data_IF_492418221357
#
_entry.id   IF_492418221357
#
_cell.length_a   1.000
_cell.length_b   1.000
_cell.length_c   1.000
_cell.angle_alpha   90.00
_cell.angle_beta   90.00
_cell.angle_gamma   90.00
#
_symmetry.space_group_name_H-M   'P 1'
#
loop_
_entity.id
_entity.type
_entity.pdbx_description
1 polymer ?
#
# COMPACT_ATOMS: atom_id res chain seq x y z
N UNK A 1 -19.01 -19.89 -0.24
CA UNK A 1 -18.90 -18.54 -1.20
C UNK A 1 -18.53 -17.05 -0.16
N UNK A 2 -17.90 -16.58 0.53
CA UNK A 2 -18.16 -15.30 1.25
C UNK A 2 -17.97 -14.48 0.36
N UNK A 3 -19.41 -13.74 0.18
CA UNK A 3 -19.27 -12.19 -0.51
C UNK A 3 -19.05 -11.41 0.73
N UNK A 4 -17.69 -11.10 -0.11
CA UNK A 4 -16.88 -9.70 1.07
C UNK A 4 -17.55 -8.36 -0.13
N UNK A 5 -18.12 -7.30 0.61
CA UNK A 5 -18.55 -6.15 -0.26
C UNK A 5 -16.76 -5.31 -0.43
N UNK A 6 -16.48 -5.09 -1.46
CA UNK A 6 -14.67 -4.41 -1.38
C UNK A 6 -14.89 -2.91 -1.19
N UNK A 7 -16.25 -2.36 -0.79
CA UNK A 7 -16.44 -0.86 0.16
C UNK A 7 -16.21 -1.02 1.12
N UNK A 8 -16.51 -2.43 1.94
CA UNK A 8 -16.37 -2.74 3.74
C UNK A 8 -15.53 -3.17 3.99
N UNK A 9 -14.36 -2.73 4.73
CA UNK A 9 -13.58 -3.90 5.49
C UNK A 9 -13.62 -4.91 6.58
N UNK A 10 -12.94 -5.98 6.82
CA UNK A 10 -13.66 -6.99 8.04
C UNK A 10 -12.85 -7.66 8.74
N UNK A 11 -12.74 -7.52 10.04
CA UNK A 11 -11.88 -7.77 10.93
C UNK A 11 -12.43 -9.56 11.00
N UNK A 12 -11.66 -10.44 11.36
CA UNK A 12 -12.09 -11.81 11.82
C UNK A 12 -11.48 -12.11 12.89
N UNK A 13 -12.04 -12.30 14.13
CA UNK A 13 -11.84 -12.86 14.94
C UNK A 13 -12.19 -14.39 15.51
N UNK A 14 -12.15 -15.29 15.87
CA UNK A 14 -12.12 -16.59 16.80
C UNK A 14 -12.84 -16.18 18.11
N UNK A 15 -14.36 -16.37 18.34
CA UNK A 15 -14.98 -16.40 19.92
C UNK A 15 -14.44 -17.44 20.48
N UNK A 16 -15.01 -17.45 21.64
CA UNK A 16 -14.81 -18.51 23.11
C UNK A 16 -15.18 -19.74 22.69
N UNK A 17 -16.42 -19.47 21.52
CA UNK A 17 -16.77 -21.01 20.80
C UNK A 17 -16.03 -21.73 19.70
N UNK A 18 -15.09 -21.06 19.38
CA UNK A 18 -14.16 -21.10 17.98
C UNK A 18 -14.71 -21.34 17.14
N UNK A 19 -15.46 -20.05 16.95
CA UNK A 19 -16.39 -19.68 15.90
C UNK A 19 -15.75 -18.64 14.96
N UNK A 20 -15.67 -18.85 13.93
CA UNK A 20 -14.59 -17.23 13.29
C UNK A 20 -15.91 -16.19 13.31
N UNK A 21 -15.90 -15.59 13.80
CA UNK A 21 -16.62 -13.92 13.61
C UNK A 21 -16.18 -12.81 13.29
N UNK A 22 -17.38 -12.13 11.65
CA UNK A 22 -16.66 -11.22 10.96
C UNK A 22 -16.99 -9.90 11.87
N UNK A 23 -16.42 -9.02 11.94
CA UNK A 23 -17.07 -7.67 12.13
C UNK A 23 -16.53 -6.63 10.95
N UNK A 24 -18.00 -5.83 10.81
CA UNK A 24 -17.19 -4.22 9.26
C UNK A 24 -16.76 -3.66 10.40
N UNK A 25 -15.28 -2.73 10.11
CA UNK A 25 -14.26 -1.95 10.77
C UNK A 25 -14.45 -1.07 9.12
N UNK A 26 -15.46 0.15 10.00
CA UNK A 26 -16.05 1.52 9.03
C UNK A 26 -14.68 2.32 9.40
N UNK A 27 -13.86 2.43 10.44
CA UNK A 27 -12.68 3.38 10.02
C UNK A 27 -11.84 2.64 8.55
N UNK A 28 -11.35 1.32 8.71
CA UNK A 28 -10.77 0.61 7.76
C UNK A 28 -11.45 0.59 6.39
N UNK A 29 -13.02 1.05 6.33
CA UNK A 29 -13.59 0.92 5.32
C UNK A 29 -13.31 2.22 4.34
N UNK A 30 -12.88 2.69 4.10
CA UNK A 30 -12.27 4.12 3.43
C UNK A 30 -12.84 3.83 1.90
N UNK A 31 -14.44 4.35 1.80
CA UNK A 31 -14.92 4.21 0.52
C UNK A 31 -14.41 5.28 -0.62
N UNK A 32 -13.62 6.22 -0.35
CA UNK A 32 -12.93 7.75 -0.78
C UNK A 32 -11.99 6.24 -1.90
N UNK A 33 -10.80 5.49 -1.66
CA UNK A 33 -10.12 4.87 -2.46
C UNK A 33 -10.76 3.66 -2.90
N UNK A 34 -10.79 3.76 -4.43
CA UNK A 34 -11.83 2.31 -5.22
C UNK A 34 -10.45 1.13 -4.97
N UNK A 35 -9.38 1.99 -5.62
CA UNK A 35 -7.76 0.98 -6.23
C UNK A 35 -7.22 -0.26 -4.93
N UNK A 36 -6.79 -0.96 -4.84
CA UNK A 36 -6.36 -2.13 -4.35
C UNK A 36 -4.86 -1.96 -3.59
N UNK A 37 -4.13 -1.16 -4.42
CA UNK A 37 -2.91 -0.46 -3.95
C UNK A 37 -2.79 0.60 -3.05
N UNK A 38 -3.78 1.74 -3.34
CA UNK A 38 -3.65 2.88 -2.36
C UNK A 38 -4.63 2.27 -1.13
N UNK A 39 -5.40 1.17 -1.04
CA UNK A 39 -6.02 1.15 0.09
C UNK A 39 -4.91 0.16 0.54
N UNK A 40 -4.49 -0.67 0.17
CA UNK A 40 -3.39 -1.33 1.10
C UNK A 40 -2.35 -0.73 1.40
N UNK A 41 -1.77 0.57 1.03
CA UNK A 41 -1.07 1.52 1.84
C UNK A 41 -1.89 2.49 2.82
N UNK A 42 -3.06 2.67 2.37
CA UNK A 42 -3.88 3.37 3.76
C UNK A 42 -4.44 2.15 4.81
N UNK A 43 -4.34 0.78 4.84
CA UNK A 43 -4.16 -0.19 5.89
C UNK A 43 -3.10 0.30 6.69
N UNK A 44 -2.19 -0.08 6.12
CA UNK A 44 -0.73 -0.52 6.35
C UNK A 44 -0.30 0.70 7.25
N UNK A 45 -0.90 2.09 6.74
CA UNK A 45 -0.41 3.24 7.53
C UNK A 45 -1.48 3.77 8.77
N UNK A 46 -2.64 2.97 8.66
CA UNK A 46 -3.69 2.77 10.05
C UNK A 46 -2.78 1.66 10.83
N UNK A 47 -2.08 1.32 10.78
CA UNK A 47 -1.61 0.01 12.11
C UNK A 47 -0.66 0.93 13.02
N UNK A 48 -1.82 0.44 14.01
CA UNK A 48 -1.14 2.02 15.38
C UNK A 48 -0.14 1.52 16.43
N UNK A 49 0.22 0.22 15.91
CA UNK A 49 1.35 -0.57 17.16
C UNK A 49 2.46 -0.47 16.26
N UNK A 50 3.78 -0.84 16.75
CA UNK A 50 5.50 -0.82 16.05
C UNK A 50 4.64 -2.47 15.48
N UNK A 51 5.20 -2.57 13.93
CA UNK A 51 4.79 -3.59 12.96
C UNK A 51 5.89 -3.62 12.31
N UNK A 52 6.63 -5.18 11.56
CA UNK A 52 7.23 -5.89 10.39
C UNK A 52 5.70 -6.15 9.62
N UNK A 53 5.67 -5.37 8.24
CA UNK A 53 4.99 -4.94 7.82
C UNK A 53 5.06 -5.38 6.00
N UNK A 54 4.21 -6.60 5.59
CA UNK A 54 4.75 -6.78 4.48
C UNK A 54 3.82 -6.91 3.26
N UNK A 55 4.09 -6.35 2.69
CA UNK A 55 3.06 -5.88 0.94
C UNK A 55 3.22 -6.70 0.12
N UNK A 56 2.65 -8.11 0.10
CA UNK A 56 2.84 -8.40 -1.25
C UNK A 56 2.01 -8.13 -2.60
N UNK A 57 2.90 -7.82 -3.55
CA UNK A 57 2.20 -7.28 -5.00
C UNK A 57 3.29 -7.30 -5.95
N UNK A 58 2.79 -7.76 -7.18
CA UNK A 58 3.57 -7.07 -8.09
C UNK A 58 3.43 -6.11 -9.10
N UNK A 59 2.24 -5.11 -8.18
CA UNK A 59 2.23 -3.95 -8.93
C UNK A 59 3.06 -2.93 -8.55
N UNK A 60 4.19 -2.08 -9.31
CA UNK A 60 5.06 -1.36 -9.09
C UNK A 60 4.98 0.02 -8.17
N UNK A 61 3.09 0.26 -8.69
CA UNK A 61 2.24 1.69 -7.75
C UNK A 61 2.99 1.78 -6.45
N UNK A 62 3.11 0.14 -5.72
CA UNK A 62 3.05 0.08 -4.06
C UNK A 62 4.47 0.75 -3.77
N UNK A 63 5.50 1.03 -5.17
CA UNK A 63 7.19 1.09 -4.20
C UNK A 63 6.59 3.09 -4.82
N UNK A 64 5.98 3.40 -5.07
CA UNK A 64 6.36 4.85 -5.74
C UNK A 64 5.03 5.44 -4.20
N UNK A 65 4.05 4.86 -4.34
CA UNK A 65 2.86 5.02 -3.26
C UNK A 65 3.55 5.10 -1.50
N UNK A 66 4.10 3.59 -1.52
CA UNK A 66 3.83 3.20 0.01
C UNK A 66 5.06 4.27 0.73
N UNK A 67 6.39 4.59 0.41
CA UNK A 67 7.14 5.57 0.58
C UNK A 67 6.50 6.89 1.06
N UNK A 68 5.72 7.30 0.08
CA UNK A 68 5.34 8.78 -0.35
C UNK A 68 4.27 9.03 1.06
N UNK A 69 3.62 8.01 1.86
CA UNK A 69 2.67 7.74 2.81
C UNK A 69 3.41 7.06 4.58
N UNK A 70 4.52 7.09 4.37
CA UNK A 70 5.28 6.00 5.97
C UNK A 70 5.49 7.23 6.62
N UNK A 71 4.97 8.54 6.65
CA UNK A 71 5.04 9.76 7.92
C UNK A 71 4.03 9.38 8.97
N UNK A 72 2.66 8.31 8.56
CA UNK A 72 1.94 8.21 9.71
C UNK A 72 2.25 6.69 10.77
N UNK A 73 3.41 6.29 10.10
CA UNK A 73 4.08 4.81 10.71
C UNK A 73 4.74 5.12 11.90
N UNK A 74 4.39 4.00 13.19
CA UNK A 74 5.19 4.35 14.19
C UNK A 74 6.62 4.00 13.27
N UNK A 75 7.58 5.14 14.09
CA UNK A 75 8.85 5.16 14.32
C UNK A 75 9.95 3.82 14.15
N UNK A 76 9.04 2.50 14.70
CA UNK A 76 9.75 1.09 14.97
C UNK A 76 8.93 0.22 13.90
N UNK A 77 8.13 0.52 13.13
CA UNK A 77 7.32 -0.02 11.91
C UNK A 77 8.51 -0.16 10.76
N UNK A 78 8.33 -1.30 10.15
CA UNK A 78 9.16 -1.96 8.91
C UNK A 78 8.41 -2.54 7.95
N UNK A 79 8.99 -1.45 6.90
CA UNK A 79 7.75 -1.72 5.99
C UNK A 79 8.60 -2.84 4.31
N UNK A 80 8.14 -3.39 3.90
CA UNK A 80 8.46 -4.94 3.17
C UNK A 80 7.47 -4.65 1.88
N UNK A 81 8.17 -4.75 0.72
CA UNK A 81 7.42 -5.34 -0.55
C UNK A 81 8.00 -6.81 -0.68
N UNK A 82 6.74 -7.54 -0.54
CA UNK A 82 7.17 -8.76 -1.26
C UNK A 82 6.89 -9.17 -2.83
N UNK A 83 7.49 -8.84 -3.66
CA UNK A 83 6.89 -8.92 -5.53
C UNK A 83 7.88 -10.11 -6.41
N UNK A 84 7.58 -10.27 -7.17
CA UNK A 84 7.88 -10.90 -8.32
C UNK A 84 6.65 -12.51 -8.02
N UNK A 85 7.59 -14.08 -9.33
CA UNK A 85 6.67 -14.92 -9.10
C UNK A 85 7.54 -16.12 -9.43
N UNK A 86 7.12 -17.35 -8.33
CA UNK A 86 7.82 -18.23 -8.66
C UNK A 86 9.27 -18.34 -7.79
N UNK A 87 10.43 -18.36 -8.54
CA UNK A 87 11.50 -18.54 -8.22
C UNK A 87 12.22 -17.07 -7.92
N UNK A 88 11.52 -16.06 -8.48
CA UNK A 88 11.90 -14.69 -8.62
C UNK A 88 11.32 -14.07 -7.89
N UNK A 89 10.19 -14.05 -6.96
CA UNK A 89 10.26 -13.83 -5.35
C UNK A 89 11.31 -13.23 -4.64
N UNK A 90 11.67 -11.88 -4.59
CA UNK A 90 12.13 -11.05 -4.01
C UNK A 90 11.56 -9.92 -2.84
N UNK A 91 11.83 -9.44 -1.82
CA UNK A 91 11.88 -8.32 -0.91
C UNK A 91 12.61 -7.41 -1.11
N UNK A 92 11.77 -6.44 -0.90
CA UNK A 92 12.49 -4.73 -1.27
C UNK A 92 11.86 -3.92 -0.09
N UNK A 93 12.98 -3.32 0.88
CA UNK A 93 12.88 -2.90 1.87
C UNK A 93 12.06 -1.05 1.63
N UNK A 94 11.18 -0.61 1.51
CA UNK A 94 10.84 0.11 1.58
C UNK A 94 10.91 1.13 2.51
N UNK A 95 11.33 0.62 3.76
CA UNK A 95 11.70 1.94 4.72
C UNK A 95 12.74 1.83 4.86
N UNK A 96 13.88 1.28 3.90
CA UNK A 96 15.44 1.63 3.51
C UNK A 96 15.40 2.79 2.28
N UNK A 97 14.32 2.19 1.64
CA UNK A 97 14.15 3.23 0.34
C UNK A 97 13.45 5.09 1.16
N UNK A 98 12.51 4.66 1.39
CA UNK A 98 12.34 5.90 2.64
C UNK A 98 13.40 6.90 3.12
N UNK A 99 14.14 6.31 3.90
CA UNK A 99 14.97 6.72 4.47
C UNK A 99 16.55 7.12 3.57
N UNK A 100 16.70 6.49 2.16
CA UNK A 100 17.33 7.22 1.98
C UNK A 100 16.97 8.07 1.10
N UNK A 101 16.06 8.03 0.54
CA UNK A 101 15.30 9.22 -0.30
C UNK A 101 15.26 10.64 0.45
N UNK A 102 14.58 10.48 1.35
CA UNK A 102 14.46 11.15 2.59
C UNK A 102 12.84 11.75 2.38
N UNK A 103 12.15 12.51 3.17
CA UNK A 103 10.67 12.48 3.24
C UNK A 103 10.33 13.34 2.34
N UNK A 104 10.69 14.60 1.61
CA UNK A 104 10.45 15.25 1.09
C UNK A 104 10.57 14.64 -0.73
N UNK A 105 11.30 14.14 -0.78
CA UNK A 105 11.33 13.46 -2.00
C UNK A 105 10.46 12.41 -2.46
N UNK A 106 9.79 11.51 -0.78
CA UNK A 106 9.12 10.41 -1.06
C UNK A 106 7.83 11.09 -0.62
N UNK A 107 7.29 11.71 -0.54
CA UNK A 107 6.56 12.90 -0.49
C UNK A 107 5.77 13.16 -2.03
N UNK A 108 6.82 13.27 -2.52
CA UNK A 108 6.58 14.01 -4.32
C UNK A 108 6.34 12.59 -5.37
N UNK A 109 6.94 11.68 -4.77
CA UNK A 109 6.61 10.30 -5.45
C UNK A 109 5.05 9.91 -6.27
N UNK A 110 4.25 9.90 -5.21
CA UNK A 110 3.01 9.86 -5.84
C UNK A 110 2.51 10.71 -7.43
N UNK A 111 2.68 12.26 -6.54
CA UNK A 111 2.21 12.85 -7.61
C UNK A 111 3.19 12.91 -8.91
N UNK A 112 4.60 12.60 -9.03
CA UNK A 112 5.35 12.03 -9.65
C UNK A 112 5.01 11.13 -10.62
N UNK A 113 4.54 9.89 -10.01
CA UNK A 113 4.14 8.49 -10.61
C UNK A 113 2.64 8.88 -11.59
N UNK A 114 2.09 9.54 -11.12
CA UNK A 114 1.18 10.13 -11.72
C UNK A 114 0.97 11.18 -12.56
N UNK A 115 2.42 11.47 -12.85
CA UNK A 115 2.68 12.47 -14.15
C UNK A 115 3.60 11.58 -14.87
N UNK A 116 4.09 10.98 -14.36
CA UNK A 116 5.12 10.19 -15.74
C UNK A 116 4.83 8.64 -16.40
N UNK A 117 3.87 8.43 -15.42
CA UNK A 117 3.00 6.77 -15.76
C UNK A 117 2.45 6.24 -14.61
N UNK A 118 1.26 6.04 -14.31
CA UNK A 118 0.49 5.38 -13.68
C UNK A 118 -0.62 4.46 -14.53
N UNK A 119 -1.32 3.64 -13.86
CA UNK A 119 -2.33 3.25 -14.72
C UNK A 119 -3.45 3.32 -14.88
N UNK A 120 -3.58 5.23 -14.67
CA UNK A 120 -4.67 6.29 -15.30
C UNK A 120 -3.69 6.95 -15.83
N UNK A 121 -2.56 7.14 -16.51
CA UNK A 121 -2.62 7.96 -17.04
C UNK A 121 -1.03 7.52 -18.23
N UNK A 122 -1.08 7.75 -19.11
CA UNK A 122 0.13 7.51 -20.40
C UNK A 122 1.34 8.39 -19.83
N UNK A 123 2.37 7.74 -19.85
CA UNK A 123 3.82 8.26 -19.47
C UNK A 123 4.21 9.85 -20.75
N UNK A 124 4.21 11.12 -20.13
CA UNK A 124 4.30 12.27 -21.04
C UNK A 124 5.53 12.14 -21.95
N UNK A 125 5.13 11.89 -23.13
CA UNK A 125 6.28 11.69 -23.88
C UNK A 125 6.66 13.06 -24.61
N UNK A 126 7.95 13.16 -24.49
CA UNK A 126 8.32 14.84 -25.07
C UNK A 126 8.53 15.00 -26.27
N UNK A 127 7.20 15.47 -26.93
CA UNK A 127 7.22 15.95 -28.46
C UNK A 127 8.30 16.52 -28.25
N UNK A 128 9.10 16.44 -29.46
CA UNK A 128 9.99 17.16 -30.12
C UNK A 128 9.40 18.10 -31.26
N UNK A 129 9.43 19.93 -30.54
CA UNK A 129 9.53 20.66 -31.52
C UNK A 129 10.23 20.66 -32.95
N UNK A 130 9.62 20.12 -33.66
CA UNK A 130 10.97 20.44 -35.08
C UNK A 130 10.04 21.41 -35.58
#
# INVERSE_FOLDING_TARGET
MIHINFRKCHSFTINEFNKVVSRVDEELSCPAHEEADTKTVYHACNINYPAEIVIRSIDTDIAAIMPGNMHPLKNDSVVWMLTGTGNNLRYVDLTKIHAELEQLICQSLPGYHAITGCDFNRAHSSEKEN
#
